data_IF_287684134880
#
_entry.id   IF_287684134880
#
_cell.length_a   1.000
_cell.length_b   1.000
_cell.length_c   1.000
_cell.angle_alpha   90.00
_cell.angle_beta   90.00
_cell.angle_gamma   90.00
#
_symmetry.space_group_name_H-M   'P 1'
#
loop_
_entity.id
_entity.type
_entity.pdbx_description
1 polymer ?
#
# COMPACT_ATOMS: atom_id res chain seq x y z
N UNK A 1 0.65 13.91 -19.93
CA UNK A 1 -0.65 13.25 -20.68
C UNK A 1 -0.57 12.37 -18.71
N UNK A 2 -1.98 12.71 -18.25
CA UNK A 2 -2.15 11.63 -17.21
C UNK A 2 -3.00 10.27 -17.62
N UNK A 3 -2.35 9.53 -17.15
CA UNK A 3 -2.62 8.09 -17.87
C UNK A 3 -4.29 7.88 -17.12
N UNK A 4 -5.13 6.95 -18.09
CA UNK A 4 -6.33 6.82 -17.40
C UNK A 4 -6.30 5.39 -16.21
N UNK A 5 -7.01 5.23 -15.06
CA UNK A 5 -7.03 4.52 -14.00
C UNK A 5 -7.41 3.02 -14.51
N UNK A 6 -6.22 1.95 -14.35
CA UNK A 6 -6.62 0.61 -14.67
C UNK A 6 -7.69 -0.02 -13.81
N UNK A 7 -7.97 0.41 -12.68
CA UNK A 7 -9.26 -0.12 -11.98
C UNK A 7 -10.42 0.91 -11.98
N UNK A 8 -11.18 1.35 -12.36
CA UNK A 8 -11.93 2.36 -12.00
C UNK A 8 -12.66 2.60 -10.54
N UNK A 9 -12.16 4.06 -10.17
CA UNK A 9 -12.31 4.06 -9.12
C UNK A 9 -13.91 4.02 -8.70
N UNK A 10 -14.65 4.14 -7.20
CA UNK A 10 -15.42 4.18 -6.46
C UNK A 10 -15.56 4.87 -5.67
N UNK A 11 -16.78 5.64 -6.41
CA UNK A 11 -17.08 7.23 -4.96
C UNK A 11 -17.38 6.47 -3.45
N UNK A 12 -16.71 7.18 -2.92
CA UNK A 12 -17.15 7.17 -1.11
C UNK A 12 -16.28 5.82 -1.07
N UNK A 13 -15.35 5.10 -1.47
CA UNK A 13 -14.24 4.03 -1.26
C UNK A 13 -12.81 4.40 -1.47
N UNK A 14 -12.52 3.97 -0.20
CA UNK A 14 -11.14 5.15 0.11
C UNK A 14 -10.04 3.80 -0.75
N UNK A 15 -9.53 3.93 -1.75
CA UNK A 15 -8.49 2.93 -2.30
C UNK A 15 -6.75 2.71 -1.71
N UNK A 16 -6.53 1.68 -0.77
CA UNK A 16 -5.28 2.18 -0.43
C UNK A 16 -4.63 1.26 -0.72
N UNK A 17 -2.78 1.49 -1.75
CA UNK A 17 -2.83 0.28 -2.72
C UNK A 17 -1.21 0.17 -2.10
N UNK A 18 -1.16 -0.92 -2.37
CA UNK A 18 0.47 -1.52 -2.23
C UNK A 18 1.31 -2.22 -3.44
N UNK A 19 2.50 -2.01 -3.61
CA UNK A 19 2.69 -1.88 -4.71
C UNK A 19 4.42 -3.03 -4.53
N UNK A 20 4.46 -4.65 -4.48
CA UNK A 20 5.74 -5.13 -4.35
C UNK A 20 5.22 -6.33 -4.67
N UNK A 21 6.42 -7.11 -4.52
CA UNK A 21 6.42 -9.06 -4.95
C UNK A 21 6.06 -8.98 -3.50
N UNK A 22 5.17 -10.39 -3.38
CA UNK A 22 5.26 -11.47 -2.33
C UNK A 22 5.95 -12.22 -2.19
N UNK A 23 7.26 -12.27 -2.39
CA UNK A 23 8.28 -12.87 -2.46
C UNK A 23 9.12 -13.20 -1.24
N UNK A 24 9.32 -11.77 -0.18
CA UNK A 24 9.92 -11.52 1.07
C UNK A 24 9.23 -11.17 2.22
N UNK A 25 9.09 -11.82 3.76
CA UNK A 25 8.64 -11.71 4.29
C UNK A 25 9.32 -9.64 4.69
N UNK A 26 10.51 -9.07 4.69
CA UNK A 26 10.74 -7.55 4.90
C UNK A 26 10.38 -6.57 4.00
N UNK A 27 9.01 -7.21 3.43
CA UNK A 27 8.41 -5.94 2.35
C UNK A 27 7.24 -5.83 3.47
N UNK A 28 6.91 -6.96 4.38
CA UNK A 28 5.64 -6.35 5.16
C UNK A 28 4.32 -6.31 4.22
N UNK A 29 3.55 -7.21 3.95
CA UNK A 29 2.43 -6.62 3.65
C UNK A 29 1.19 -7.45 4.53
N UNK A 30 1.54 -8.09 5.68
CA UNK A 30 1.05 -8.61 6.95
C UNK A 30 1.07 -7.08 7.75
N UNK A 31 1.91 -5.91 7.79
CA UNK A 31 1.88 -4.71 8.29
C UNK A 31 0.00 -4.23 7.95
N UNK A 32 0.04 -3.84 6.94
CA UNK A 32 -0.74 -3.12 6.49
C UNK A 32 -1.93 -3.33 6.73
N UNK A 33 -2.17 -5.33 5.86
CA UNK A 33 -3.35 -5.94 7.04
C UNK A 33 -3.88 -5.47 8.07
N UNK A 34 -2.73 -5.49 8.98
CA UNK A 34 -2.94 -5.93 10.04
C UNK A 34 -3.48 -3.76 10.89
N UNK A 35 -2.84 -3.23 10.12
CA UNK A 35 -3.40 -1.74 10.45
C UNK A 35 -4.68 -1.04 9.98
N UNK A 36 -4.90 -1.86 8.73
CA UNK A 36 -5.96 -1.45 8.56
C UNK A 36 -7.36 -1.87 9.20
N UNK A 37 -7.03 -3.86 9.76
CA UNK A 37 -7.92 -4.31 10.79
C UNK A 37 -8.74 -3.29 11.90
N UNK A 38 -6.88 -2.81 12.58
CA UNK A 38 -7.14 -2.48 13.65
C UNK A 38 -7.75 -1.24 13.52
N UNK A 39 -7.88 -0.52 12.59
CA UNK A 39 -9.04 0.95 12.77
C UNK A 39 -10.67 0.60 12.50
N UNK A 40 -10.82 -0.94 12.47
CA UNK A 40 -12.38 -1.08 12.87
C UNK A 40 -13.15 -0.29 12.15
N UNK A 41 -14.48 0.11 13.07
CA UNK A 41 -14.93 0.91 11.82
C UNK A 41 -14.94 2.49 11.97
N UNK A 42 -13.93 2.85 12.10
CA UNK A 42 -13.54 4.30 12.38
C UNK A 42 -13.06 4.49 11.03
N UNK A 43 -12.68 3.75 9.86
CA UNK A 43 -12.42 4.13 8.55
C UNK A 43 -13.59 4.25 7.91
N UNK A 44 -13.72 5.20 7.04
CA UNK A 44 -14.85 5.73 5.47
C UNK A 44 -14.17 3.94 4.85
N UNK A 45 -15.59 3.73 4.42
CA UNK A 45 -15.84 1.92 3.68
C UNK A 45 -14.03 2.16 2.58
N UNK A 46 -13.59 0.99 2.20
CA UNK A 46 -12.05 1.13 1.83
C UNK A 46 -11.64 -0.40 0.97
N UNK A 47 -11.14 -0.50 0.12
CA UNK A 47 -10.49 -1.24 -0.08
C UNK A 47 -9.03 -1.26 -0.09
N UNK A 48 -8.31 -2.61 0.14
CA UNK A 48 -6.73 -2.60 0.00
C UNK A 48 -6.53 -3.18 -1.67
N UNK A 49 -5.19 -2.66 -2.25
CA UNK A 49 -5.15 -3.24 -3.46
C UNK A 49 -3.59 -3.37 -3.52
N UNK A 50 -3.56 -4.87 -3.57
CA UNK A 50 -2.42 -5.75 -3.48
C UNK A 50 -1.81 -5.29 -5.05
N UNK A 51 -0.67 -5.02 -5.37
CA UNK A 51 -0.21 -5.31 -6.51
C UNK A 51 1.31 -6.10 -6.35
N UNK A 52 1.60 -7.07 -7.25
CA UNK A 52 2.41 -8.23 -7.18
C UNK A 52 2.05 -9.42 -6.92
N UNK A 53 2.80 -10.75 -7.20
CA UNK A 53 2.38 -11.73 -6.63
C UNK A 53 3.53 -12.41 -6.07
N UNK A 54 3.45 -13.98 -5.50
CA UNK A 54 4.76 -14.63 -4.92
C UNK A 54 4.30 -15.65 -3.91
N UNK A 55 5.32 -16.35 -3.80
CA UNK A 55 4.90 -17.13 -2.58
C UNK A 55 3.90 -16.90 -1.30
N UNK A 56 3.87 -15.70 -1.05
CA UNK A 56 3.67 -15.34 0.55
C UNK A 56 2.01 -14.87 0.19
N UNK A 57 1.38 -15.13 -1.31
CA UNK A 57 0.04 -14.20 -1.50
C UNK A 57 -0.74 -15.49 -0.44
N UNK A 58 -0.63 -16.72 -0.62
CA UNK A 58 -1.80 -17.83 -0.35
C UNK A 58 -1.70 -17.14 1.52
N UNK A 59 -0.73 -16.78 2.10
CA UNK A 59 -0.22 -16.69 3.45
C UNK A 59 -1.09 -15.35 3.49
N UNK A 60 -0.98 -14.23 3.12
CA UNK A 60 -1.89 -13.16 3.30
C UNK A 60 -3.35 -13.04 2.99
N UNK A 61 -3.53 -14.11 1.79
CA UNK A 61 -5.26 -14.28 1.60
C UNK A 61 -5.62 -14.65 3.13
N UNK A 62 -5.15 -15.93 3.43
CA UNK A 62 -5.55 -16.30 4.71
C UNK A 62 -5.22 -15.24 6.15
N UNK A 63 -4.15 -14.85 6.17
CA UNK A 63 -4.64 -13.77 6.90
C UNK A 63 -5.45 -12.63 7.11
N UNK A 64 -6.14 -12.02 5.69
CA UNK A 64 -6.91 -11.55 5.28
C UNK A 64 -8.09 -11.88 5.92
N UNK A 65 -8.52 -13.48 5.50
CA UNK A 65 -9.89 -13.98 6.10
C UNK A 65 -9.54 -14.00 7.78
N UNK A 66 -8.63 -14.67 8.40
CA UNK A 66 -8.53 -14.35 9.64
C UNK A 66 -8.63 -13.14 10.57
N UNK A 67 -8.35 -11.77 9.50
CA UNK A 67 -8.92 -10.65 9.84
C UNK A 67 -9.90 -10.26 9.37
N UNK A 68 -10.87 -10.61 9.32
CA UNK A 68 -12.23 -10.49 8.71
C UNK A 68 -12.32 -9.62 7.31
N UNK A 69 -10.84 -9.06 6.61
CA UNK A 69 -11.19 -8.00 5.73
C UNK A 69 -11.38 -8.82 3.88
N UNK A 70 -10.93 -9.73 4.39
CA UNK A 70 -11.02 -10.10 2.81
C UNK A 70 -11.88 -9.70 1.76
N UNK A 71 -12.72 -9.33 2.30
CA UNK A 71 -13.76 -9.15 0.81
C UNK A 71 -13.10 -7.61 0.68
N UNK A 72 -12.37 -6.97 1.50
CA UNK A 72 -12.03 -5.46 1.24
C UNK A 72 -9.99 -5.50 0.28
N UNK A 73 -9.95 -6.95 0.28
CA UNK A 73 -8.94 -6.92 -0.35
C UNK A 73 -9.26 -7.27 -1.48
N UNK A 74 -8.05 -6.88 -2.30
CA UNK A 74 -8.00 -7.30 -3.98
C UNK A 74 -6.50 -7.67 -4.13
N UNK A 75 -6.09 -9.02 -4.53
CA UNK A 75 -4.78 -8.92 -4.57
C UNK A 75 -4.82 -9.25 -6.49
N UNK A 76 -4.24 -8.68 -7.32
CA UNK A 76 -4.13 -8.04 -8.79
C UNK A 76 -2.85 -8.77 -9.06
N UNK A 77 -2.04 -9.69 -8.93
CA UNK A 77 -1.41 -10.56 -8.77
C UNK A 77 -0.11 -9.23 -9.59
N UNK A 78 0.82 -9.74 -10.32
CA UNK A 78 1.98 -9.12 -11.20
C UNK A 78 1.28 -8.70 -11.97
N UNK A 79 1.89 -7.38 -12.74
CA UNK A 79 1.04 -6.21 -13.37
C UNK A 79 2.44 -5.81 -13.95
N UNK A 80 2.34 -5.10 -15.27
CA UNK A 80 2.93 -4.03 -16.11
C UNK A 80 2.38 -2.91 -15.94
N UNK A 81 1.36 -2.37 -16.12
CA UNK A 81 1.02 -1.35 -16.11
C UNK A 81 0.55 -0.71 -14.61
N UNK A 82 1.88 -0.36 -13.98
CA UNK A 82 1.98 0.53 -12.86
C UNK A 82 1.40 1.90 -12.64
N UNK A 83 1.88 2.52 -13.41
CA UNK A 83 0.89 4.23 -13.59
C UNK A 83 -0.21 3.97 -13.53
N UNK A 84 -0.67 3.32 -14.31
CA UNK A 84 -2.37 3.25 -14.54
C UNK A 84 -2.60 2.82 -13.37
N UNK A 85 -2.02 1.69 -12.71
CA UNK A 85 -2.45 1.25 -10.99
C UNK A 85 -2.71 2.39 -10.34
N UNK A 86 -1.69 3.02 -10.18
CA UNK A 86 -1.07 3.95 -9.37
C UNK A 86 -2.38 5.00 -9.30
N UNK A 87 -2.54 5.85 -10.68
CA UNK A 87 -3.57 6.95 -10.52
C UNK A 87 -5.33 6.33 -10.28
N UNK A 88 -4.97 4.55 -10.02
CA UNK A 88 -6.44 3.71 -9.59
C UNK A 88 -6.54 4.09 -7.78
N UNK A 89 -5.26 4.33 -7.46
CA UNK A 89 -5.43 4.35 -6.23
C UNK A 89 -5.80 5.81 -5.77
N UNK A 90 -6.09 5.96 -3.89
CA UNK A 90 -6.05 7.19 -3.37
C UNK A 90 -5.15 7.46 -2.51
N UNK A 91 -4.28 6.73 -1.92
CA UNK A 91 -3.13 6.98 -1.23
C UNK A 91 -2.20 5.10 -1.47
N UNK A 92 -1.00 5.30 -1.58
CA UNK A 92 0.07 4.57 -2.12
C UNK A 92 0.89 4.00 -0.42
N UNK A 93 0.95 3.09 -0.19
CA UNK A 93 1.67 2.30 1.23
C UNK A 93 2.80 1.70 0.78
N UNK A 94 3.90 2.14 1.62
CA UNK A 94 5.33 1.59 1.21
C UNK A 94 5.80 1.56 2.70
N UNK A 95 6.40 -0.42 2.90
CA UNK A 95 6.45 -0.91 4.30
C UNK A 95 7.71 -1.50 4.40
N UNK A 96 8.50 -1.69 3.27
CA UNK A 96 9.83 -2.13 3.62
C UNK A 96 10.67 -1.79 4.68
N UNK A 97 10.91 -2.86 5.53
CA UNK A 97 12.44 -3.21 6.59
C UNK A 97 13.51 -2.54 6.13
N UNK A 98 13.82 -2.61 4.89
CA UNK A 98 14.91 -2.09 4.26
C UNK A 98 15.23 -1.66 2.57
N UNK A 99 15.53 -0.46 2.56
CA UNK A 99 15.61 0.22 1.22
C UNK A 99 16.77 1.26 0.95
N UNK A 100 17.49 0.96 -0.19
CA UNK A 100 18.33 1.95 -0.59
C UNK A 100 17.54 3.52 -1.21
N UNK A 101 16.77 3.59 -1.75
CA UNK A 101 15.61 4.39 -2.47
C UNK A 101 14.47 3.39 -2.65
N UNK A 102 13.54 3.77 -2.46
CA UNK A 102 12.24 3.13 -3.08
C UNK A 102 11.88 3.54 -4.24
N UNK A 103 11.82 2.76 -5.64
CA UNK A 103 11.39 3.58 -6.69
C UNK A 103 9.97 3.44 -6.67
N UNK A 104 8.69 2.59 -5.37
CA UNK A 104 7.75 2.91 -5.45
C UNK A 104 6.91 4.03 -5.11
N UNK A 105 7.72 4.26 -4.27
CA UNK A 105 7.46 5.85 -3.51
C UNK A 105 7.99 7.14 -4.95
N UNK A 106 8.88 6.87 -5.68
CA UNK A 106 9.26 8.04 -7.11
C UNK A 106 8.03 8.18 -8.20
N UNK A 107 8.04 6.21 -8.38
CA UNK A 107 6.71 6.22 -9.13
C UNK A 107 5.03 7.16 -8.71
N UNK A 108 4.83 6.58 -7.38
CA UNK A 108 3.60 7.20 -6.64
C UNK A 108 3.85 8.74 -6.40
N UNK A 109 4.60 9.59 -6.58
CA UNK A 109 4.54 11.17 -6.30
C UNK A 109 4.70 11.29 -7.80
N UNK A 110 5.41 10.98 -8.88
CA UNK A 110 5.09 10.83 -10.09
C UNK A 110 3.86 10.62 -10.88
N UNK A 111 2.84 9.69 -9.91
CA UNK A 111 1.75 9.71 -10.37
C UNK A 111 0.32 10.91 -9.93
N UNK A 112 1.15 11.65 -8.76
CA UNK A 112 0.68 12.12 -7.87
C UNK A 112 -0.47 12.05 -6.91
N UNK A 113 -0.17 10.71 -6.16
CA UNK A 113 -0.82 10.02 -5.33
C UNK A 113 0.25 10.54 -3.98
N UNK A 114 -0.87 10.39 -3.16
CA UNK A 114 -0.15 10.91 -1.54
C UNK A 114 0.61 9.40 -1.62
N UNK A 115 1.95 9.60 -0.55
CA UNK A 115 2.33 8.37 -0.03
C UNK A 115 3.04 8.29 1.34
N UNK A 116 2.19 7.20 1.74
CA UNK A 116 2.40 6.52 2.90
C UNK A 116 3.89 5.65 2.98
N UNK A 117 4.48 5.99 4.03
CA UNK A 117 5.89 5.02 3.54
C UNK A 117 6.80 4.97 5.38
N UNK A 118 7.45 3.60 5.25
CA UNK A 118 8.26 3.18 6.87
C UNK A 118 9.49 4.53 6.12
N UNK A 119 9.55 5.23 7.70
CA UNK A 119 11.09 5.63 7.60
C UNK A 119 12.54 4.80 8.21
N UNK A 120 12.79 4.50 6.67
CA UNK A 120 13.32 3.31 7.00
C UNK A 120 14.31 3.50 5.69
N UNK A 121 15.64 3.45 5.39
CA UNK A 121 17.01 3.76 4.16
C UNK A 121 16.49 5.31 4.01
N UNK A 122 16.62 5.59 2.87
CA UNK A 122 16.68 6.54 1.53
C UNK A 122 15.47 7.14 1.81
N UNK A 123 14.44 6.94 2.42
CA UNK A 123 13.06 6.78 2.40
C UNK A 123 12.80 8.52 2.67
N UNK A 124 13.52 8.92 3.66
CA UNK A 124 13.44 10.03 4.22
C UNK A 124 14.09 11.02 3.55
N UNK A 125 14.99 10.98 2.26
CA UNK A 125 15.36 11.62 1.45
C UNK A 125 14.39 11.99 -0.03
N UNK A 126 13.43 10.96 -0.18
CA UNK A 126 12.05 11.35 -1.02
C UNK A 126 11.02 12.13 0.04
N UNK A 127 10.33 11.56 1.09
CA UNK A 127 9.74 12.06 1.92
C UNK A 127 9.65 13.49 2.99
N UNK A 128 8.76 14.17 3.01
CA UNK A 128 9.22 15.51 4.25
C UNK A 128 7.31 15.44 4.37
N UNK A 129 7.12 15.94 5.54
CA UNK A 129 5.65 16.15 5.79
C UNK A 129 4.93 17.10 4.39
N UNK A 130 5.41 17.78 3.72
CA UNK A 130 4.69 18.27 2.35
C UNK A 130 4.50 17.34 1.37
N UNK A 131 5.31 16.19 1.03
CA UNK A 131 5.25 15.40 -0.08
C UNK A 131 4.62 14.04 0.28
N UNK A 132 4.31 13.42 1.71
CA UNK A 132 3.56 12.46 1.85
C UNK A 132 3.67 12.30 3.88
N UNK A 133 3.59 11.04 4.28
CA UNK A 133 3.69 10.84 5.65
C UNK A 133 4.93 9.86 5.62
N UNK A 134 5.92 9.96 6.50
CA UNK A 134 6.89 8.79 7.19
C UNK A 134 6.61 8.14 8.46
N UNK A 135 5.98 7.19 8.82
CA UNK A 135 5.39 6.05 9.90
C UNK A 135 7.12 5.53 10.42
N UNK A 136 7.00 4.72 11.86
CA UNK A 136 8.21 4.18 12.41
C UNK A 136 8.04 2.71 11.67
N UNK A 137 9.18 2.16 11.21
CA UNK A 137 9.16 0.16 10.77
C UNK A 137 7.92 -0.12 11.57
N UNK A 138 7.47 -1.09 10.86
CA UNK A 138 7.20 -2.76 12.28
C UNK A 138 5.56 -2.05 13.48
N UNK A 139 5.59 -0.87 13.13
CA UNK A 139 4.41 -0.34 13.60
C UNK A 139 2.89 -0.47 13.34
N UNK A 140 2.05 -0.66 13.41
CA UNK A 140 0.83 -0.95 12.63
C UNK A 140 -0.28 0.49 12.90
N UNK A 141 -0.07 0.60 14.40
CA UNK A 141 -1.38 1.63 14.55
C UNK A 141 -0.58 2.95 14.29
N UNK A 142 0.94 3.38 14.12
CA UNK A 142 1.34 4.15 13.46
C UNK A 142 1.09 4.48 11.83
N UNK A 143 0.37 3.29 11.58
CA UNK A 143 0.52 3.25 10.08
C UNK A 143 -1.22 3.41 9.94
N UNK A 144 -2.05 2.70 10.72
CA UNK A 144 -3.40 2.96 10.88
C UNK A 144 -3.77 4.94 10.97
N UNK A 145 -2.86 5.53 12.09
CA UNK A 145 -3.93 6.72 12.18
C UNK A 145 -3.05 8.01 11.26
N UNK A 146 -1.62 7.19 10.26
CA UNK A 146 -1.20 8.04 9.01
C UNK A 146 -2.10 8.78 8.01
#
# INVERSE_FOLDING_TARGET
MLESPAIPRTAGILRIGMIARMNAAYKNHSLLLNAVSEMGLDLPDFELLFVGDGPLRPVLEREAEQLQIRERVRFVGDRGDIQALLVSMDVSVVRSRSESLSNVILESMAAGVPVVATDVGGNRELLDNERGLLVPPDNSEALAWA
#
